data_IF_608793728479
#
_entry.id   IF_608793728479
#
_cell.length_a   1.000
_cell.length_b   1.000
_cell.length_c   1.000
_cell.angle_alpha   90.00
_cell.angle_beta   90.00
_cell.angle_gamma   90.00
#
_symmetry.space_group_name_H-M   'P 1'
#
loop_
_entity.id
_entity.type
_entity.pdbx_description
1 polymer ?
#
# COMPACT_ATOMS: atom_id res chain seq x y z
N UNK A 1 -23.98 -7.65 29.10
CA UNK A 1 -22.88 -6.88 30.02
C UNK A 1 -22.57 -6.28 28.48
N UNK A 2 -22.88 -6.42 27.48
CA UNK A 2 -22.32 -5.54 26.49
C UNK A 2 -20.93 -5.61 25.51
N UNK A 3 -20.44 -7.25 25.97
CA UNK A 3 -18.89 -7.12 25.84
C UNK A 3 -18.88 -7.73 24.52
N UNK A 4 -17.80 -7.49 23.22
CA UNK A 4 -18.00 -7.96 22.24
C UNK A 4 -17.66 -9.39 22.53
N UNK A 5 -17.64 -10.35 21.24
CA UNK A 5 -16.92 -11.96 21.14
C UNK A 5 -15.91 -12.24 19.86
N UNK A 6 -15.05 -12.39 20.21
CA UNK A 6 -14.31 -12.58 18.82
C UNK A 6 -13.75 -14.05 18.57
N UNK A 7 -14.61 -14.73 17.44
CA UNK A 7 -14.00 -15.86 17.60
C UNK A 7 -13.01 -15.79 16.39
N UNK A 8 -11.93 -16.75 16.32
CA UNK A 8 -10.65 -17.22 15.74
C UNK A 8 -10.61 -18.64 15.53
N UNK A 9 -9.75 -19.22 14.11
CA UNK A 9 -9.39 -20.16 14.36
C UNK A 9 -7.53 -20.15 14.58
N UNK A 10 -6.96 -20.80 15.73
CA UNK A 10 -5.85 -21.45 15.78
C UNK A 10 -5.81 -22.64 16.53
N UNK A 11 -4.43 -22.90 15.27
CA UNK A 11 -3.51 -24.58 15.55
C UNK A 11 -5.02 -25.69 15.14
N UNK A 12 -6.07 -25.27 14.25
CA UNK A 12 -7.18 -26.14 13.36
C UNK A 12 -7.99 -26.20 14.70
N UNK A 13 -8.32 -25.29 15.71
CA UNK A 13 -9.46 -25.56 17.05
C UNK A 13 -10.11 -23.77 16.78
N UNK A 14 -11.22 -24.43 16.57
CA UNK A 14 -12.17 -22.58 17.27
C UNK A 14 -11.76 -22.51 18.44
N UNK A 15 -11.33 -20.83 18.44
CA UNK A 15 -11.41 -20.31 19.97
C UNK A 15 -12.41 -19.00 19.86
N UNK A 16 -12.02 -18.36 21.00
CA UNK A 16 -13.01 -17.14 21.40
C UNK A 16 -12.63 -16.60 22.64
N UNK A 17 -12.84 -15.26 22.66
CA UNK A 17 -12.19 -14.39 23.39
C UNK A 17 -13.11 -13.16 23.61
N UNK A 18 -13.36 -12.63 24.99
CA UNK A 18 -14.53 -11.54 25.38
C UNK A 18 -13.62 -10.35 25.41
N UNK A 19 -13.82 -9.61 24.63
CA UNK A 19 -13.64 -7.95 24.68
C UNK A 19 -14.61 -7.06 24.79
N UNK A 20 -13.90 -5.89 25.10
CA UNK A 20 -14.71 -4.52 25.40
C UNK A 20 -14.97 -3.72 23.97
N UNK A 21 -13.42 -4.05 23.60
CA UNK A 21 -13.56 -3.12 22.04
C UNK A 21 -12.83 -4.17 20.98
N UNK A 22 -12.51 -4.19 19.51
CA UNK A 22 -11.74 -4.77 18.83
C UNK A 22 -11.87 -3.73 17.34
N UNK A 23 -10.42 -3.82 17.50
CA UNK A 23 -9.71 -2.88 15.98
C UNK A 23 -9.34 -3.70 15.09
N UNK A 24 -9.46 -3.41 13.95
CA UNK A 24 -9.35 -4.24 12.56
C UNK A 24 -7.79 -3.57 12.27
N UNK A 25 -6.55 -4.27 11.86
CA UNK A 25 -5.81 -3.52 11.44
C UNK A 25 -4.61 -4.45 10.55
N UNK A 26 -5.79 -5.48 9.77
CA UNK A 26 -5.24 -6.65 8.78
C UNK A 26 -4.95 -6.43 7.73
N UNK A 27 -4.44 -4.67 7.58
CA UNK A 27 -4.12 -4.37 6.18
C UNK A 27 -4.89 -3.40 5.66
N UNK A 28 -4.26 -3.02 5.07
CA UNK A 28 -5.13 -1.88 4.14
C UNK A 28 -5.01 -1.68 2.49
N UNK A 29 -6.16 -1.51 1.52
CA UNK A 29 -6.11 -1.66 0.34
C UNK A 29 -6.18 -0.08 -0.62
N UNK A 30 -5.79 0.16 -2.09
CA UNK A 30 -5.61 1.22 -2.36
C UNK A 30 -6.84 1.78 -2.25
N UNK A 31 -7.16 3.20 -2.44
CA UNK A 31 -8.26 3.47 -2.53
C UNK A 31 -8.60 3.93 -3.80
N UNK A 32 -9.29 3.32 -4.84
CA UNK A 32 -9.19 2.75 -6.02
C UNK A 32 -10.90 3.38 -6.30
N UNK A 33 -11.98 2.96 -5.44
CA UNK A 33 -13.45 3.33 -5.82
C UNK A 33 -14.20 4.26 -5.56
N UNK A 34 -14.67 4.56 -6.78
CA UNK A 34 -15.31 6.11 -7.29
C UNK A 34 -14.12 6.87 -8.31
N UNK A 35 -13.26 6.12 -8.85
CA UNK A 35 -11.98 6.81 -9.06
C UNK A 35 -12.50 6.69 -11.12
N UNK A 36 -13.28 6.13 -11.28
CA UNK A 36 -13.85 5.79 -12.82
C UNK A 36 -12.95 5.37 -13.56
N UNK A 37 -12.05 4.44 -13.13
CA UNK A 37 -10.70 3.80 -14.02
C UNK A 37 -10.90 3.55 -15.51
N UNK A 38 -12.44 3.05 -15.65
CA UNK A 38 -12.92 2.98 -16.91
C UNK A 38 -12.99 3.97 -17.91
N UNK A 39 -13.51 5.13 -17.26
CA UNK A 39 -13.25 6.14 -18.27
C UNK A 39 -11.70 6.74 -18.50
N UNK A 40 -10.81 6.19 -17.57
CA UNK A 40 -9.32 7.09 -17.35
C UNK A 40 -8.82 5.75 -18.32
N UNK A 41 -9.33 4.87 -19.07
CA UNK A 41 -8.90 3.78 -19.93
C UNK A 41 -7.66 2.83 -18.81
N UNK A 42 -7.83 2.62 -17.53
CA UNK A 42 -6.76 2.20 -16.61
C UNK A 42 -7.61 0.72 -16.35
N UNK A 43 -6.37 -0.15 -16.66
CA UNK A 43 -6.36 -1.90 -16.35
C UNK A 43 -6.00 -1.83 -15.11
N UNK A 44 -6.75 -2.89 -13.98
CA UNK A 44 -6.41 -3.05 -13.15
C UNK A 44 -6.83 -4.36 -12.54
N UNK A 45 -6.14 -5.16 -11.43
CA UNK A 45 -6.86 -6.55 -10.79
C UNK A 45 -7.35 -6.75 -9.53
N UNK A 46 -8.38 -6.25 -9.25
CA UNK A 46 -8.96 -6.63 -7.79
C UNK A 46 -8.23 -5.06 -7.05
N UNK A 47 -8.56 -3.44 -7.90
CA UNK A 47 -8.05 -2.93 -7.49
C UNK A 47 -6.66 -2.29 -7.54
N UNK A 48 -5.67 -2.91 -8.00
CA UNK A 48 -4.44 -3.19 -7.99
C UNK A 48 -4.18 -2.55 -9.50
N UNK A 49 -4.07 -1.45 -9.72
CA UNK A 49 -3.76 -0.46 -10.83
C UNK A 49 -1.84 -1.04 -11.85
N UNK A 50 -2.33 -1.58 -12.94
CA UNK A 50 -1.18 -2.35 -13.41
C UNK A 50 0.11 -0.70 -14.11
N UNK A 51 1.08 -0.90 -13.65
CA UNK A 51 1.78 0.16 -13.37
C UNK A 51 3.65 -0.76 -14.11
N UNK A 52 4.06 0.33 -14.85
CA UNK A 52 5.21 0.49 -15.27
C UNK A 52 6.47 0.53 -14.50
N UNK A 53 7.69 0.34 -14.84
CA UNK A 53 8.57 0.68 -13.59
C UNK A 53 8.95 2.14 -13.78
N UNK A 54 8.25 3.08 -14.32
CA UNK A 54 8.34 4.64 -13.75
C UNK A 54 7.12 5.06 -13.05
N UNK A 55 6.20 4.08 -12.84
CA UNK A 55 5.46 4.47 -11.63
C UNK A 55 3.69 4.70 -12.52
N UNK A 56 3.85 4.64 -14.26
CA UNK A 56 3.05 5.30 -14.78
C UNK A 56 1.90 3.66 -15.19
N UNK A 57 1.00 4.17 -15.64
CA UNK A 57 -0.08 2.87 -16.09
C UNK A 57 0.24 2.26 -17.57
N UNK A 58 0.02 1.37 -17.76
CA UNK A 58 0.46 0.23 -18.69
C UNK A 58 -0.14 0.45 -19.92
N UNK A 59 -1.67 0.86 -19.48
CA UNK A 59 -2.61 1.07 -20.54
C UNK A 59 -3.06 2.69 -20.61
N UNK A 60 -2.62 3.76 -19.82
CA UNK A 60 -2.83 4.78 -19.90
C UNK A 60 -1.66 5.40 -19.63
N UNK A 61 -0.88 6.25 -20.64
CA UNK A 61 0.08 6.81 -20.40
C UNK A 61 -0.08 8.70 -20.23
N UNK A 62 -0.90 9.14 -20.07
CA UNK A 62 -1.20 10.10 -19.12
C UNK A 62 -1.02 9.72 -17.88
N UNK A 63 -1.53 8.64 -16.98
CA UNK A 63 -1.84 8.53 -15.90
C UNK A 63 -0.87 8.45 -14.93
N UNK A 64 -0.60 8.52 -13.73
CA UNK A 64 0.36 7.53 -13.05
C UNK A 64 0.46 7.31 -11.66
N UNK A 65 0.82 6.68 -10.77
CA UNK A 65 0.38 6.26 -9.90
C UNK A 65 1.28 6.41 -8.50
N UNK A 66 1.58 6.34 -6.97
CA UNK A 66 2.27 6.91 -6.25
C UNK A 66 1.84 6.70 -4.97
N UNK A 67 2.35 6.76 -3.76
CA UNK A 67 1.46 6.17 -2.74
C UNK A 67 1.49 4.80 -2.39
N UNK A 68 0.68 4.56 -1.42
CA UNK A 68 -0.58 3.43 -1.05
C UNK A 68 -0.93 2.93 -1.83
N UNK A 69 -1.59 3.46 -3.03
CA UNK A 69 -1.84 2.95 -4.17
C UNK A 69 -1.25 1.71 -5.34
N UNK A 70 0.00 2.30 -4.94
CA UNK A 70 1.05 1.39 -5.60
C UNK A 70 1.03 0.06 -4.44
N UNK A 71 0.47 -0.93 -5.12
CA UNK A 71 0.20 -2.05 -4.53
C UNK A 71 1.79 -3.05 -4.20
N UNK A 72 2.92 -2.90 -5.30
CA UNK A 72 4.10 -3.70 -4.60
C UNK A 72 4.82 -2.43 -4.16
N UNK A 73 4.86 -1.45 -3.49
CA UNK A 73 5.54 -1.07 -2.72
C UNK A 73 5.09 -0.68 -1.26
N UNK A 74 6.46 -0.47 -0.22
CA UNK A 74 6.07 -0.12 1.34
C UNK A 74 5.26 1.04 1.39
N UNK A 75 4.15 0.71 2.18
CA UNK A 75 3.02 1.64 2.09
C UNK A 75 3.33 2.46 3.78
N UNK A 76 4.38 3.63 3.24
CA UNK A 76 5.23 4.08 4.28
C UNK A 76 4.83 5.69 3.94
N UNK A 77 4.53 6.81 4.82
CA UNK A 77 4.59 7.71 4.14
C UNK A 77 6.07 8.77 3.36
N UNK A 78 7.12 8.27 3.76
CA UNK A 78 8.05 8.56 3.29
C UNK A 78 8.51 8.21 1.82
N UNK A 79 8.10 7.06 1.51
CA UNK A 79 8.26 6.19 0.21
C UNK A 79 6.79 7.22 -0.55
N UNK A 80 5.88 7.18 -0.14
CA UNK A 80 4.56 7.87 -0.90
C UNK A 80 5.43 9.41 -1.29
N UNK A 81 6.10 10.19 -0.56
CA UNK A 81 6.44 11.43 -0.89
C UNK A 81 7.79 11.61 -1.65
N UNK A 82 8.47 10.10 -1.48
CA UNK A 82 9.59 9.33 -2.92
C UNK A 82 8.69 9.48 -4.07
N UNK A 83 8.17 8.61 -4.13
CA UNK A 83 7.36 7.88 -5.33
C UNK A 83 6.27 9.60 -6.13
N UNK A 84 6.32 10.37 -4.97
CA UNK A 84 5.56 11.40 -5.64
C UNK A 84 6.65 11.86 -6.11
N UNK A 85 7.41 12.64 -6.07
CA UNK A 85 8.43 12.99 -6.53
C UNK A 85 9.41 12.56 -8.09
N UNK A 86 9.38 11.49 -8.15
CA UNK A 86 9.43 10.53 -9.54
C UNK A 86 8.55 10.94 -10.02
N UNK A 87 6.95 10.47 -9.92
CA UNK A 87 5.75 10.64 -10.66
C UNK A 87 5.97 12.21 -11.28
N UNK A 88 6.04 13.55 -10.50
CA UNK A 88 6.37 14.43 -10.90
C UNK A 88 7.72 14.89 -11.99
N UNK A 89 8.97 14.19 -11.89
CA UNK A 89 9.40 14.41 -13.19
C UNK A 89 8.93 13.65 -14.13
N UNK A 90 8.83 12.51 -13.60
CA UNK A 90 8.57 11.28 -15.10
C UNK A 90 7.45 12.38 -16.13
N UNK A 91 6.41 13.22 -15.13
CA UNK A 91 5.45 13.98 -15.91
C UNK A 91 6.31 15.06 -16.74
N UNK A 92 7.44 15.77 -16.46
CA UNK A 92 7.85 16.58 -17.22
C UNK A 92 8.99 16.33 -18.14
N UNK A 93 9.96 15.03 -17.80
CA UNK A 93 10.83 14.90 -18.36
C UNK A 93 10.78 13.42 -19.09
N UNK A 94 9.42 12.81 -19.46
CA UNK A 94 9.32 11.55 -19.65
C UNK A 94 9.47 10.04 -18.76
N UNK A 95 8.94 9.33 -18.99
CA UNK A 95 9.50 7.97 -17.97
C UNK A 95 10.87 7.86 -18.17
N UNK A 96 11.42 8.57 -17.39
CA UNK A 96 12.90 8.11 -17.19
C UNK A 96 13.69 7.74 -15.92
N UNK A 97 12.74 7.88 -15.10
CA UNK A 97 13.15 8.34 -13.54
C UNK A 97 12.64 6.38 -12.87
N UNK A 98 12.73 5.77 -12.08
CA UNK A 98 12.71 4.76 -11.35
C UNK A 98 12.81 5.31 -10.19
N UNK A 99 11.61 4.39 -9.04
CA UNK A 99 12.27 4.09 -7.60
C UNK A 99 13.06 2.78 -7.55
N UNK A 100 14.03 2.97 -6.67
CA UNK A 100 14.98 2.29 -5.97
C UNK A 100 14.38 1.76 -4.53
N UNK A 101 13.36 0.57 -4.20
CA UNK A 101 13.05 0.27 -3.05
C UNK A 101 14.45 -0.99 -2.01
N UNK A 102 15.62 -0.75 -2.15
CA UNK A 102 16.67 -2.03 -1.87
C UNK A 102 16.60 -1.47 -0.59
N UNK A 103 16.86 -0.11 -0.20
CA UNK A 103 17.11 0.48 0.70
C UNK A 103 16.21 1.37 1.92
N UNK A 104 14.93 1.05 2.04
CA UNK A 104 14.07 1.60 2.08
C UNK A 104 13.79 1.30 4.01
N UNK A 105 14.11 2.00 5.11
CA UNK A 105 13.76 1.74 6.29
C UNK A 105 12.46 1.74 6.91
N UNK A 106 12.40 1.00 7.64
CA UNK A 106 10.85 0.90 8.30
C UNK A 106 11.12 0.85 9.83
N UNK A 107 9.99 1.32 10.74
CA UNK A 107 10.00 1.57 11.93
C UNK A 107 8.30 1.27 13.40
N UNK A 108 8.76 0.58 13.91
CA UNK A 108 7.77 0.07 14.74
C UNK A 108 7.72 0.91 16.01
N UNK A 109 6.87 2.32 16.39
CA UNK A 109 7.06 3.27 17.17
C UNK A 109 6.52 2.59 19.04
N UNK A 110 6.66 1.26 19.06
CA UNK A 110 6.00 0.48 20.22
C UNK A 110 7.78 1.20 21.25
N UNK A 111 6.96 0.56 22.33
CA UNK A 111 8.53 0.76 23.93
C UNK A 111 8.80 -0.95 24.16
N UNK A 112 9.80 -1.32 23.89
CA UNK A 112 11.17 -0.17 22.87
C UNK A 112 10.38 -0.59 21.34
N UNK A 113 11.32 0.36 20.92
CA UNK A 113 10.95 1.09 19.18
C UNK A 113 12.09 -0.20 18.38
N UNK A 114 11.11 -0.50 17.43
CA UNK A 114 11.87 -1.24 16.42
C UNK A 114 12.41 -0.72 15.48
N UNK A 115 13.64 -0.55 14.93
CA UNK A 115 14.10 -0.30 13.33
C UNK A 115 14.32 -1.74 12.27
N UNK A 116 14.51 -1.19 11.22
CA UNK A 116 15.24 -2.09 10.03
C UNK A 116 15.26 -1.41 8.63
N UNK A 117 15.92 -1.81 8.24
CA UNK A 117 16.63 -1.39 6.86
C UNK A 117 17.25 -2.48 6.08
N UNK A 118 16.94 -2.32 4.70
CA UNK A 118 17.59 -3.67 3.93
C UNK A 118 17.36 -5.38 4.21
N UNK A 119 18.27 -6.32 4.16
CA UNK A 119 17.69 -7.77 4.09
C UNK A 119 17.41 -7.74 5.35
N UNK A 120 16.85 -9.15 5.40
CA UNK A 120 16.37 -10.09 6.87
C UNK A 120 17.62 -11.28 6.71
#
# INVERSE_FOLDING_TARGET
>A
DGRLRVSFAKDGAECSVNADRAVNCAGRVANVEGLDLGAGVIVHREGRIEIDEHLRSRSNPDIYVCGDAVWNSPQLSPVATYEGGIVGRNIVDGPKHRPDYSHIPASLYSIPAVAAVGLT
#
